data_IF_541270489169
#
_entry.id   IF_541270489169
#
_cell.length_a   1.000
_cell.length_b   1.000
_cell.length_c   1.000
_cell.angle_alpha   90.00
_cell.angle_beta   90.00
_cell.angle_gamma   90.00
#
_symmetry.space_group_name_H-M   'P 1'
#
loop_
_entity.id
_entity.type
_entity.pdbx_description
1 polymer ?
#
# COMPACT_ATOMS: atom_id res chain seq x y z
N UNK A 1 5.71 14.59 -16.36
CA UNK A 1 6.40 15.01 -15.20
C UNK A 1 7.25 14.68 -14.22
N UNK A 2 8.62 13.96 -14.54
CA UNK A 2 9.21 12.97 -14.07
C UNK A 2 9.43 13.55 -12.65
N UNK A 3 9.83 14.96 -12.40
CA UNK A 3 10.19 14.99 -11.14
C UNK A 3 9.41 15.85 -10.27
N UNK A 4 7.94 15.57 -10.21
CA UNK A 4 6.82 16.09 -9.53
C UNK A 4 6.55 14.95 -9.04
N UNK A 5 6.00 13.07 -9.96
CA UNK A 5 6.41 12.15 -9.56
C UNK A 5 7.25 11.56 -8.23
N UNK A 6 8.27 11.80 -8.61
CA UNK A 6 9.54 11.75 -7.87
C UNK A 6 9.50 12.03 -6.34
N UNK A 7 8.99 13.56 -6.57
CA UNK A 7 9.02 13.80 -5.59
C UNK A 7 7.08 13.91 -4.56
N UNK A 8 6.52 13.31 -5.19
CA UNK A 8 5.25 12.84 -4.27
C UNK A 8 5.62 11.27 -3.71
N UNK A 9 6.45 10.76 -4.54
CA UNK A 9 6.75 9.27 -3.56
C UNK A 9 7.74 9.39 -2.75
N UNK A 10 8.35 10.69 -2.86
CA UNK A 10 9.45 11.00 -1.75
C UNK A 10 8.47 11.49 -0.38
N UNK A 11 7.66 12.63 -0.56
CA UNK A 11 6.37 12.76 0.62
C UNK A 11 6.01 11.52 1.12
N UNK A 12 5.00 10.86 0.09
CA UNK A 12 4.91 9.89 0.67
C UNK A 12 5.17 8.88 1.72
N UNK A 13 6.47 8.48 1.02
CA UNK A 13 7.43 7.38 2.06
C UNK A 13 7.65 8.11 3.63
N UNK A 14 8.13 9.75 3.34
CA UNK A 14 8.43 10.23 4.99
C UNK A 14 7.22 10.44 5.09
N UNK A 15 5.89 10.73 4.83
CA UNK A 15 4.84 10.64 5.48
C UNK A 15 4.49 9.36 6.12
N UNK A 16 4.29 8.35 5.48
CA UNK A 16 4.09 6.68 6.41
C UNK A 16 5.01 6.53 7.35
N UNK A 17 6.44 7.13 6.98
CA UNK A 17 7.28 7.00 8.13
C UNK A 17 6.74 7.47 9.77
N UNK A 18 6.35 9.01 9.38
CA UNK A 18 6.16 9.38 10.40
C UNK A 18 5.04 9.47 10.82
N UNK A 19 4.22 8.69 10.28
CA UNK A 19 2.84 8.17 10.75
C UNK A 19 3.20 6.90 11.85
N UNK A 20 3.92 6.39 11.70
CA UNK A 20 4.31 4.89 12.61
C UNK A 20 4.72 5.66 13.61
N UNK A 21 5.01 6.60 13.76
CA UNK A 21 5.82 7.38 14.88
C UNK A 21 4.53 8.13 15.70
N UNK A 22 3.70 8.20 15.13
CA UNK A 22 2.20 8.80 15.85
C UNK A 22 1.34 7.95 16.24
N UNK A 23 1.49 6.75 17.18
CA UNK A 23 0.96 6.03 18.22
C UNK A 23 -0.38 6.32 17.80
N UNK A 24 -0.88 8.04 18.78
CA UNK A 24 -2.33 7.84 18.45
C UNK A 24 -3.08 8.06 17.47
N UNK A 25 -2.54 8.39 16.09
CA UNK A 25 -3.27 8.71 15.09
C UNK A 25 -2.56 7.90 13.90
N UNK A 26 -1.79 7.00 14.40
CA UNK A 26 -1.84 6.25 13.17
C UNK A 26 -2.24 4.93 12.90
N UNK A 27 -3.11 4.61 13.88
CA UNK A 27 -4.46 3.16 13.95
C UNK A 27 -5.45 3.88 12.70
N UNK A 28 -5.65 5.29 13.50
CA UNK A 28 -6.92 5.61 12.53
C UNK A 28 -6.63 6.42 10.76
N UNK A 29 -5.06 6.69 10.51
CA UNK A 29 -4.85 6.46 9.39
C UNK A 29 -4.56 5.43 8.59
N UNK A 30 -3.96 4.30 9.12
CA UNK A 30 -4.14 2.77 8.48
C UNK A 30 -5.38 2.35 8.07
N UNK A 31 -6.52 2.86 9.45
CA UNK A 31 -8.37 2.31 8.92
C UNK A 31 -8.29 3.43 7.76
N UNK A 32 -8.00 4.36 7.57
CA UNK A 32 -8.57 5.30 6.48
C UNK A 32 -7.66 5.17 4.92
N UNK A 33 -6.87 5.19 4.98
CA UNK A 33 -5.67 5.43 3.87
C UNK A 33 -4.81 4.02 3.36
N UNK A 34 -4.67 2.96 4.48
CA UNK A 34 -3.61 1.97 3.90
C UNK A 34 -4.10 1.26 2.67
N UNK A 35 -5.32 0.95 2.59
CA UNK A 35 -5.69 0.50 1.57
C UNK A 35 -5.76 1.40 -0.01
N UNK A 36 -6.84 2.17 0.34
CA UNK A 36 -6.09 3.28 -1.07
C UNK A 36 -4.62 3.38 -1.86
N UNK A 37 -3.76 4.05 -0.66
CA UNK A 37 -2.20 4.11 -1.12
C UNK A 37 -1.89 2.89 -1.48
N UNK A 38 -2.23 1.53 -1.18
CA UNK A 38 -1.46 0.44 -1.89
C UNK A 38 -2.11 0.17 -3.44
N UNK A 39 -3.52 0.40 -3.10
CA UNK A 39 -3.97 0.52 -4.59
C UNK A 39 -3.67 1.50 -5.39
N UNK A 40 -4.15 2.79 -5.17
CA UNK A 40 -2.75 3.51 -5.93
C UNK A 40 -1.14 2.94 -6.26
N UNK A 41 -0.43 3.16 -5.30
CA UNK A 41 0.97 2.49 -6.21
C UNK A 41 0.82 1.54 -6.50
N UNK A 42 0.15 0.57 -6.83
CA UNK A 42 -0.27 -0.67 -7.64
C UNK A 42 -0.40 -0.38 -9.07
N UNK A 43 -1.95 0.49 -9.04
CA UNK A 43 -1.99 0.87 -10.14
C UNK A 43 -0.96 1.48 -11.07
N UNK A 44 0.08 2.28 -10.61
CA UNK A 44 1.39 2.94 -11.57
C UNK A 44 2.30 1.83 -12.22
N UNK A 45 2.48 1.11 -10.73
CA UNK A 45 3.72 -0.18 -10.95
C UNK A 45 3.21 -1.14 -11.68
N UNK A 46 1.71 -1.18 -12.16
CA UNK A 46 1.22 -2.29 -13.09
C UNK A 46 1.01 -1.29 -14.65
N UNK A 47 1.18 -0.36 -14.72
CA UNK A 47 1.20 0.09 -15.68
C UNK A 47 2.33 -0.24 -16.91
N UNK A 48 2.35 -0.37 -17.86
CA UNK A 48 3.30 -0.83 -19.02
C UNK A 48 4.09 0.18 -20.08
N UNK A 49 3.43 1.78 -19.58
CA UNK A 49 4.44 2.60 -19.90
C UNK A 49 4.90 3.24 -18.88
N UNK A 50 4.88 3.11 -18.10
CA UNK A 50 5.60 3.96 -16.45
C UNK A 50 6.81 3.14 -15.78
N UNK A 51 7.61 2.88 -16.00
CA UNK A 51 8.84 2.44 -15.51
C UNK A 51 9.56 3.31 -14.60
N UNK A 52 9.42 4.42 -14.83
CA UNK A 52 10.45 5.85 -14.04
C UNK A 52 9.95 5.46 -12.28
N UNK A 53 10.83 5.64 -11.87
CA UNK A 53 10.61 5.08 -10.19
C UNK A 53 10.22 4.14 -9.63
N UNK A 54 10.43 3.21 -10.41
CA UNK A 54 10.15 1.72 -9.55
C UNK A 54 10.67 1.58 -8.44
N UNK A 55 12.07 2.04 -8.34
CA UNK A 55 12.37 1.89 -7.12
C UNK A 55 11.60 2.23 -6.01
N UNK A 56 11.17 3.53 -6.09
CA UNK A 56 10.50 4.24 -4.88
C UNK A 56 9.56 3.61 -5.00
N UNK A 57 8.27 3.58 -5.81
CA UNK A 57 7.25 2.07 -4.97
C UNK A 57 7.89 0.92 -4.91
N UNK A 58 8.57 0.42 -5.12
CA UNK A 58 8.96 -0.95 -4.61
C UNK A 58 9.76 -0.72 -2.96
N UNK A 59 10.11 0.25 -2.72
CA UNK A 59 10.36 0.65 -1.63
C UNK A 59 9.32 0.94 -0.46
N UNK A 60 8.30 1.84 -1.01
CA UNK A 60 6.80 1.95 -0.50
C UNK A 60 6.06 0.86 -0.46
N UNK A 61 5.97 0.03 -1.12
CA UNK A 61 5.37 -1.69 -1.18
C UNK A 61 6.04 -2.16 -0.08
N UNK A 62 7.32 -2.21 0.13
CA UNK A 62 8.30 -3.20 0.38
C UNK A 62 7.64 -2.69 2.39
N UNK A 63 7.63 -1.19 2.72
CA UNK A 63 7.67 -0.72 4.06
C UNK A 63 6.08 -0.79 4.08
N UNK A 64 4.98 -0.95 3.50
CA UNK A 64 3.62 -1.03 3.43
C UNK A 64 3.37 -2.56 4.27
N UNK A 65 3.84 -3.40 3.32
CA UNK A 65 3.93 -4.96 3.59
C UNK A 65 4.37 -5.14 5.08
N UNK A 66 5.92 -4.64 5.40
CA UNK A 66 6.34 -5.00 6.65
C UNK A 66 5.47 -4.66 7.88
N UNK A 67 4.72 -3.31 7.60
CA UNK A 67 3.98 -2.76 8.67
C UNK A 67 2.70 -4.18 9.31
N UNK A 68 2.28 -4.57 8.25
CA UNK A 68 1.37 -5.38 8.26
C UNK A 68 2.09 -6.77 8.84
N UNK A 69 2.85 -7.67 8.16
CA UNK A 69 3.92 -8.47 8.64
C UNK A 69 4.31 -8.50 10.28
N UNK A 70 4.97 -7.26 10.73
CA UNK A 70 5.01 -7.07 11.92
C UNK A 70 4.16 -7.02 12.74
N UNK A 71 3.03 -6.57 12.20
CA UNK A 71 1.97 -6.54 13.56
C UNK A 71 1.47 -4.75 13.80
N UNK A 72 2.48 -3.66 13.08
CA UNK A 72 1.98 -2.68 13.45
C UNK A 72 1.13 -2.18 13.40
N UNK A 73 0.04 -2.46 12.50
CA UNK A 73 -1.20 -2.00 12.16
C UNK A 73 -2.67 -3.10 13.02
N UNK A 74 -2.86 -2.41 14.36
CA UNK A 74 -3.75 -2.95 14.79
C UNK A 74 -5.09 -2.70 15.06
N UNK A 75 -5.26 -2.00 13.95
CA UNK A 75 -6.81 -1.69 13.51
C UNK A 75 -7.07 -2.99 12.57
N UNK A 76 -8.33 -3.25 12.15
CA UNK A 76 -9.25 -4.05 11.71
C UNK A 76 -9.28 -3.54 10.31
N UNK A 77 -8.14 -3.59 9.26
CA UNK A 77 -8.57 -3.08 8.25
C UNK A 77 -9.10 -3.60 6.78
N UNK A 78 -10.11 -4.58 7.27
CA UNK A 78 -11.82 -5.06 7.12
C UNK A 78 -12.50 -4.46 7.98
N UNK A 79 -13.23 -3.77 8.13
CA UNK A 79 -14.58 -3.66 9.21
C UNK A 79 -15.43 -4.28 8.87
N UNK A 80 -16.10 -4.77 8.38
CA UNK A 80 -16.65 -5.63 7.66
C UNK A 80 -16.50 -6.90 7.38
N UNK A 81 -15.69 -7.37 7.66
CA UNK A 81 -15.07 -8.97 7.48
C UNK A 81 -13.56 -8.88 8.66
N UNK A 82 -14.04 -8.95 9.67
CA UNK A 82 -13.07 -9.14 11.02
C UNK A 82 -11.94 -9.97 10.78
N UNK A 83 -10.87 -10.00 9.73
CA UNK A 83 -9.35 -11.25 9.80
C UNK A 83 -8.47 -10.55 10.04
N UNK A 84 -7.39 -11.61 9.83
CA UNK A 84 -6.39 -11.24 10.07
C UNK A 84 -5.32 -10.26 9.21
N UNK A 85 -4.86 -9.17 9.25
CA UNK A 85 -4.36 -8.34 8.43
C UNK A 85 -3.40 -8.60 7.19
N UNK A 86 -2.72 -9.71 7.81
CA UNK A 86 -2.06 -10.11 6.69
C UNK A 86 -3.03 -11.04 5.69
N UNK A 87 -3.84 -12.33 5.89
CA UNK A 87 -5.00 -12.94 5.27
C UNK A 87 -5.54 -11.71 4.57
N UNK A 88 -6.38 -10.92 5.06
CA UNK A 88 -6.97 -9.76 4.07
C UNK A 88 -6.12 -8.92 3.48
N UNK A 89 -4.82 -8.57 3.75
CA UNK A 89 -4.09 -8.04 2.45
C UNK A 89 -3.71 -9.05 1.63
N UNK A 90 -3.49 -9.89 1.60
CA UNK A 90 -2.99 -11.11 0.83
C UNK A 90 -4.42 -11.11 -0.11
N UNK A 91 -5.67 -11.35 0.21
CA UNK A 91 -6.91 -11.51 -1.05
C UNK A 91 -7.39 -10.22 -1.54
N UNK A 92 -6.85 -8.71 -1.32
CA UNK A 92 -7.15 -7.84 -1.43
C UNK A 92 -6.14 -7.47 -2.46
N UNK A 93 -5.16 -8.32 -1.93
CA UNK A 93 -3.74 -7.84 -2.89
C UNK A 93 -4.12 -8.28 -4.67
N UNK A 94 -4.78 -9.66 -4.21
CA UNK A 94 -4.92 -10.65 -5.15
C UNK A 94 -5.90 -10.12 -6.40
N UNK A 95 -7.17 -9.70 -5.09
CA UNK A 95 -8.47 -9.34 -5.93
C UNK A 95 -7.87 -8.22 -6.63
N UNK A 96 -7.38 -7.14 -6.63
CA UNK A 96 -6.95 -5.86 -7.15
C UNK A 96 -6.28 -6.37 -8.73
N UNK A 97 -5.59 -7.58 -8.34
CA UNK A 97 -4.38 -7.76 -9.54
C UNK A 97 -5.34 -8.59 -10.32
N UNK A 98 -5.83 -9.35 -9.96
CA UNK A 98 -6.78 -10.37 -10.87
C UNK A 98 -8.21 -9.40 -11.67
N UNK A 99 -8.26 -8.50 -11.11
CA UNK A 99 -9.54 -7.79 -11.62
C UNK A 99 -9.11 -6.68 -12.54
N UNK A 100 -7.50 -5.91 -12.37
CA UNK A 100 -6.90 -5.56 -13.20
C UNK A 100 -6.18 -6.30 -14.49
N UNK A 101 -5.65 -7.36 -13.93
CA UNK A 101 -5.31 -8.27 -15.31
C UNK A 101 -5.97 -9.68 -14.73
N UNK A 102 -6.96 -9.99 -15.99
CA UNK A 102 -8.15 -11.08 -16.11
C UNK A 102 -7.58 -12.16 -16.43
N UNK A 103 -6.35 -12.20 -17.29
CA UNK A 103 -5.71 -13.25 -18.18
C UNK A 103 -4.69 -14.07 -17.06
N UNK A 104 -4.53 -13.42 -15.61
CA UNK A 104 -3.78 -14.00 -14.54
C UNK A 104 -4.33 -15.66 -14.42
N UNK A 105 -3.79 -16.71 -14.11
CA UNK A 105 -4.28 -17.89 -13.57
C UNK A 105 -4.02 -17.95 -12.26
N UNK A 106 -4.67 -18.60 -11.64
CA UNK A 106 -4.75 -19.09 -10.12
C UNK A 106 -3.70 -19.59 -9.78
#
# INVERSE_FOLDING_TARGET
MRNVADTGLQILYTLLQNVTQEEAAAQSFYQTYFCDILQHIFSVVTDTSHTAGLTMHASILTYMFNLVEEGKINTQLNPSNPSNNQVFIQEYVANLLKTAFPHLQE
#
